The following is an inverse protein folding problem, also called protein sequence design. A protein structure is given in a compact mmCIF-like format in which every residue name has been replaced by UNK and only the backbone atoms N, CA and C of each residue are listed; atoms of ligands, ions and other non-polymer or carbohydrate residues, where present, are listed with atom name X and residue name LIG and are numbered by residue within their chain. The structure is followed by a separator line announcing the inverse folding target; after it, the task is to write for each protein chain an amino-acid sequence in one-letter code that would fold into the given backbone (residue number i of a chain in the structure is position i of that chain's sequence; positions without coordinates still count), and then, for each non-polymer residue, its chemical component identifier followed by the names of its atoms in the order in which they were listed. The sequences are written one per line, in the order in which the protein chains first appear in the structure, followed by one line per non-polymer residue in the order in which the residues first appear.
data_IF_925666198179
#
_entry.id   IF_925666198179
#
_cell.length_a   1.000
_cell.length_b   1.000
_cell.length_c   1.000
_cell.angle_alpha   90.00
_cell.angle_beta   90.00
_cell.angle_gamma   90.00
#
_symmetry.space_group_name_H-M   'P 1'
#
loop_
_entity.id
_entity.type
_entity.pdbx_description
1 polymer ?
#
# COMPACT_ATOMS: atom_id res chain seq x y z
N UNK A 1 -0.68 -8.23 -20.66
CA UNK A 1 1.10 -7.39 -21.05
C UNK A 1 1.92 -8.68 -20.52
N UNK A 2 3.16 -8.65 -21.10
CA UNK A 2 4.43 -9.57 -20.59
C UNK A 2 5.25 -7.93 -20.11
N UNK A 3 5.16 -8.21 -18.82
CA UNK A 3 6.56 -7.21 -18.15
C UNK A 3 7.21 -7.22 -18.35
N UNK A 4 8.75 -6.03 -19.16
CA UNK A 4 9.74 -5.95 -19.18
C UNK A 4 10.87 -6.79 -18.48
N UNK A 5 11.73 -7.95 -19.08
CA UNK A 5 12.60 -8.55 -19.03
C UNK A 5 13.65 -7.52 -17.39
N UNK A 6 13.98 -6.73 -17.83
CA UNK A 6 14.43 -5.60 -16.95
C UNK A 6 14.28 -5.21 -15.96
N UNK A 7 12.56 -4.62 -16.16
CA UNK A 7 11.65 -4.17 -14.72
C UNK A 7 11.52 -5.61 -13.64
N UNK A 8 11.76 -6.71 -14.50
CA UNK A 8 11.57 -7.57 -13.42
C UNK A 8 12.64 -8.21 -12.51
N UNK A 9 13.78 -7.47 -13.08
CA UNK A 9 14.99 -7.78 -12.37
C UNK A 9 15.82 -6.95 -11.51
N UNK A 10 15.40 -5.74 -12.00
CA UNK A 10 15.34 -4.45 -10.87
C UNK A 10 14.15 -4.71 -9.76
N UNK A 11 12.57 -5.35 -9.49
CA UNK A 11 11.83 -5.08 -8.81
C UNK A 11 12.73 -6.32 -8.08
N UNK A 12 12.95 -7.60 -8.77
CA UNK A 12 13.67 -8.59 -7.49
C UNK A 12 15.06 -8.32 -6.65
N UNK A 13 15.59 -7.32 -7.27
CA UNK A 13 16.54 -6.79 -6.55
C UNK A 13 15.98 -5.70 -5.17
N UNK A 14 15.30 -5.03 -5.33
CA UNK A 14 14.22 -4.29 -4.59
C UNK A 14 13.79 -5.08 -3.24
N UNK A 15 13.12 -6.57 -3.65
CA UNK A 15 12.55 -7.87 -3.16
C UNK A 15 13.69 -8.20 -1.87
N UNK A 16 14.79 -8.69 -2.32
CA UNK A 16 16.02 -8.93 -2.15
C UNK A 16 16.73 -8.11 -0.87
N UNK A 17 16.82 -6.74 -1.15
CA UNK A 17 17.43 -6.09 -0.71
C UNK A 17 16.75 -5.57 0.79
N UNK A 18 15.00 -5.91 0.96
CA UNK A 18 14.43 -6.01 1.71
C UNK A 18 14.13 -7.32 2.57
N UNK A 19 13.91 -8.63 2.14
CA UNK A 19 14.03 -9.57 2.56
C UNK A 19 15.24 -10.27 3.65
N UNK A 20 16.29 -9.57 2.84
CA UNK A 20 17.51 -9.86 3.88
C UNK A 20 17.54 -9.87 5.55
N UNK A 21 16.82 -8.01 5.47
CA UNK A 21 16.66 -7.67 6.28
C UNK A 21 15.16 -7.98 7.12
N UNK A 22 14.45 -8.32 6.74
CA UNK A 22 13.00 -8.62 7.10
C UNK A 22 12.33 -9.57 6.11
N UNK A 23 11.97 -11.13 6.61
CA UNK A 23 10.69 -10.81 5.26
C UNK A 23 9.75 -11.44 5.76
N UNK A 24 9.35 -10.57 6.63
CA UNK A 24 7.70 -10.36 7.00
C UNK A 24 6.99 -8.69 6.33
N UNK A 25 7.69 -8.64 5.54
CA UNK A 25 7.12 -7.29 4.50
C UNK A 25 6.33 -7.67 3.35
N UNK A 26 5.71 -6.89 2.93
CA UNK A 26 4.58 -7.17 2.12
C UNK A 26 4.87 -6.20 0.89
N UNK A 27 5.40 -6.80 -0.30
CA UNK A 27 5.88 -5.66 -1.58
C UNK A 27 4.05 -5.23 -2.09
N UNK A 28 4.02 -4.32 -2.27
CA UNK A 28 2.95 -3.79 -3.01
C UNK A 28 3.31 -2.75 -4.31
N UNK A 29 2.96 -3.42 -5.75
CA UNK A 29 3.06 -2.74 -6.87
C UNK A 29 2.10 -1.11 -6.93
N UNK A 30 1.04 -0.73 -5.71
CA UNK A 30 0.66 0.62 -5.83
C UNK A 30 1.40 1.37 -5.45
N UNK A 31 2.40 0.85 -3.88
CA UNK A 31 3.56 1.54 -3.36
C UNK A 31 4.65 1.93 -4.56
N UNK A 32 5.16 0.46 -4.82
CA UNK A 32 6.08 0.73 -6.14
C UNK A 32 5.65 2.22 -6.96
N UNK A 33 5.04 2.20 -7.53
CA UNK A 33 4.12 3.65 -8.68
C UNK A 33 4.39 4.70 -7.38
N UNK A 34 3.80 4.65 -6.44
CA UNK A 34 4.24 6.18 -5.53
C UNK A 34 5.28 6.30 -4.95
N UNK A 35 6.21 4.72 -4.98
CA UNK A 35 7.67 5.61 -5.13
C UNK A 35 8.27 6.35 -6.22
N UNK A 36 7.73 6.37 -7.36
CA UNK A 36 7.88 7.32 -8.48
C UNK A 36 7.24 8.74 -8.39
N UNK A 37 6.17 8.72 -7.52
CA UNK A 37 5.55 10.01 -7.30
C UNK A 37 6.63 10.67 -6.05
N UNK A 38 6.65 9.93 -5.30
CA UNK A 38 7.58 10.32 -4.14
C UNK A 38 8.87 10.87 -4.65
N UNK A 39 9.93 10.18 -5.19
CA UNK A 39 10.66 10.49 -5.97
C UNK A 39 11.14 11.79 -6.68
N UNK A 40 9.82 11.84 -7.71
CA UNK A 40 9.65 13.52 -7.94
C UNK A 40 9.40 14.60 -6.89
N UNK A 41 8.72 14.27 -6.43
CA UNK A 41 8.10 15.16 -5.07
C UNK A 41 8.31 14.70 -3.34
N UNK A 42 9.23 14.82 -2.56
CA UNK A 42 9.08 13.71 -1.40
C UNK A 42 8.03 14.07 -0.55
N UNK A 43 7.01 14.96 -0.68
CA UNK A 43 5.78 15.70 -0.05
C UNK A 43 4.96 14.76 -0.48
N UNK A 44 5.01 14.04 -1.64
CA UNK A 44 3.32 13.79 -2.43
C UNK A 44 3.10 12.37 -2.00
N UNK A 45 4.28 11.93 -1.12
CA UNK A 45 3.39 10.37 -0.62
C UNK A 45 3.99 10.71 0.66
N UNK A 46 3.07 10.14 1.53
CA UNK A 46 3.21 9.70 3.25
C UNK A 46 3.69 8.65 3.23
N UNK A 47 4.74 8.49 4.03
CA UNK A 47 5.76 7.04 4.32
C UNK A 47 6.22 7.47 6.08
N UNK A 48 6.24 6.40 6.43
CA UNK A 48 6.65 6.17 7.72
C UNK A 48 8.04 5.46 7.81
N UNK A 49 8.79 5.36 7.22
CA UNK A 49 10.01 5.10 6.72
C UNK A 49 10.03 4.90 5.23
N UNK A 50 11.58 5.35 4.79
CA UNK A 50 11.71 6.18 3.34
C UNK A 50 13.60 5.28 3.32
N UNK A 51 14.05 4.66 2.75
CA UNK A 51 15.30 4.40 2.72
C UNK A 51 15.62 4.72 1.23
N UNK A 52 16.46 5.59 0.74
CA UNK A 52 16.70 6.48 -0.48
C UNK A 52 17.97 6.04 -0.80
N UNK A 53 18.72 6.23 -2.40
CA UNK A 53 20.06 7.25 -2.08
C UNK A 53 20.46 7.62 -3.65
N UNK A 54 20.82 8.33 -3.86
CA UNK A 54 21.05 8.55 -5.34
C UNK A 54 22.98 8.57 -5.55
N UNK A 55 23.52 7.95 -7.22
CA UNK A 55 24.69 8.18 -7.41
C UNK A 55 24.99 8.52 -8.75
N UNK A 56 25.90 8.64 -9.13
CA UNK A 56 25.91 9.28 -10.42
C UNK A 56 27.22 8.34 -11.20
N UNK A 57 27.08 7.71 -12.27
CA UNK A 57 27.63 6.51 -12.71
C UNK A 57 28.41 6.87 -14.17
N UNK A 58 29.93 6.69 -14.33
CA UNK A 58 30.47 7.44 -15.95
C UNK A 58 29.70 6.63 -16.55
N UNK A 59 29.65 6.82 -17.92
CA UNK A 59 28.74 6.42 -19.35
C UNK A 59 29.48 4.95 -19.44
N UNK A 60 31.08 4.91 -18.91
CA UNK A 60 31.49 3.82 -19.33
C UNK A 60 31.20 3.05 -18.38
N UNK A 61 30.59 3.04 -17.79
CA UNK A 61 30.35 2.00 -16.41
C UNK A 61 28.82 1.22 -17.08
N UNK A 62 29.44 -0.18 -17.44
CA UNK A 62 28.51 -0.71 -18.29
C UNK A 62 27.88 -1.68 -17.22
N UNK A 63 28.20 -1.72 -15.88
CA UNK A 63 27.16 -2.51 -15.20
C UNK A 63 25.76 -2.35 -15.11
N UNK A 64 25.19 -3.33 -14.93
CA UNK A 64 23.57 -4.21 -14.68
C UNK A 64 23.05 -2.76 -14.07
N UNK A 65 21.63 -2.31 -13.91
CA UNK A 65 21.03 -1.51 -13.41
C UNK A 65 21.06 -2.03 -11.50
N UNK A 66 20.82 -3.17 -11.88
CA UNK A 66 20.70 -3.95 -10.81
C UNK A 66 22.16 -4.09 -9.37
N UNK A 67 23.13 -4.13 -10.03
CA UNK A 67 24.33 -4.05 -9.52
C UNK A 67 24.54 -2.60 -9.01
N UNK A 68 24.10 -1.18 -10.18
CA UNK A 68 24.21 -0.22 -9.41
C UNK A 68 23.31 0.48 -8.26
N UNK A 69 22.07 -0.35 -8.08
CA UNK A 69 21.06 -0.11 -7.24
C UNK A 69 21.77 -0.76 -5.86
N UNK A 70 22.18 -1.81 -5.66
CA UNK A 70 22.80 -2.52 -5.08
C UNK A 70 23.90 -1.35 -4.21
N UNK A 71 24.50 -1.28 -4.96
CA UNK A 71 25.78 0.38 -4.59
C UNK A 71 25.15 1.10 -3.96
N UNK A 72 24.38 1.66 -4.62
CA UNK A 72 23.24 3.22 -4.21
C UNK A 72 22.77 2.79 -2.59
N UNK A 73 21.85 1.45 -2.36
CA UNK A 73 21.14 1.19 -1.30
C UNK A 73 21.50 -0.14 -0.27
N UNK A 74 22.24 -0.89 -1.13
CA UNK A 74 22.53 -1.85 -0.06
C UNK A 74 23.71 -1.34 1.41
N UNK A 75 24.78 -0.38 1.20
CA UNK A 75 25.26 0.39 2.57
C UNK A 75 24.07 0.85 3.23
N UNK A 76 23.25 1.65 2.49
CA UNK A 76 22.05 2.07 3.37
C UNK A 76 21.31 1.35 4.67
N UNK A 77 20.60 -0.17 3.61
CA UNK A 77 19.78 -0.61 4.31
C UNK A 77 21.22 -1.34 5.24
N UNK A 78 22.34 -1.31 5.56
CA UNK A 78 23.50 -2.29 6.19
C UNK A 78 23.11 -1.02 7.32
N UNK A 79 23.08 0.28 7.34
CA UNK A 79 23.32 1.09 8.07
C UNK A 79 21.77 1.09 8.73
N UNK A 80 20.69 0.68 8.43
CA UNK A 80 19.29 0.80 8.88
C UNK A 80 18.56 -0.63 9.38
N UNK A 81 19.67 -1.49 9.46
CA UNK A 81 19.23 -2.80 9.35
C UNK A 81 18.79 -3.36 10.24
N UNK A 82 18.73 -2.51 11.86
CA UNK A 82 17.91 -2.99 13.03
C UNK A 82 16.59 -1.82 12.41
N UNK A 83 16.27 -0.90 11.94
CA UNK A 83 15.09 -0.20 11.88
C UNK A 83 14.37 -1.06 10.99
N UNK A 84 15.04 -1.53 9.63
CA UNK A 84 14.19 -2.35 8.83
C UNK A 84 14.02 -4.10 9.41
N UNK A 85 14.91 -4.39 10.02
CA UNK A 85 14.56 -6.05 10.74
C UNK A 85 13.03 -5.58 11.94
N UNK A 86 12.98 -4.00 12.91
CA UNK A 86 12.24 -3.96 13.90
C UNK A 86 10.55 -3.65 12.72
N UNK A 87 10.48 -3.60 11.64
CA UNK A 87 9.36 -2.75 11.29
C UNK A 87 8.43 -4.07 11.18
N UNK A 88 7.06 -3.71 12.13
CA UNK A 88 5.66 -4.27 12.21
C UNK A 88 5.89 -5.70 11.21
N UNK A 89 5.32 -7.10 11.54
CA UNK A 89 4.78 -7.98 10.58
C UNK A 89 3.94 -6.76 10.05
N UNK A 90 3.80 -7.72 8.73
CA UNK A 90 2.97 -7.17 7.58
C UNK A 90 2.99 -5.60 6.66
N UNK A 91 4.03 -4.68 7.52
CA UNK A 91 4.32 -3.25 7.14
C UNK A 91 4.33 -3.58 5.50
N UNK A 92 3.64 -2.57 4.46
CA UNK A 92 3.33 -2.10 3.25
C UNK A 92 4.79 -1.94 2.96
N UNK A 93 5.42 -2.40 1.82
CA UNK A 93 6.97 -1.58 1.16
C UNK A 93 6.65 -1.31 -0.08
N UNK A 94 6.83 -0.68 -1.14
CA UNK A 94 7.42 -0.62 -2.48
C UNK A 94 8.72 0.20 -2.63
N UNK A 95 9.70 -0.17 -3.19
CA UNK A 95 10.57 0.15 -4.24
C UNK A 95 10.59 0.50 -5.53
N UNK A 96 11.45 1.81 -5.83
CA UNK A 96 11.51 2.25 -7.53
C UNK A 96 12.72 2.83 -7.66
N UNK A 97 12.92 3.37 -8.61
CA UNK A 97 14.14 4.55 -9.27
C UNK A 97 14.08 4.94 -10.35
N UNK A 98 14.52 6.14 -10.76
CA UNK A 98 14.51 6.99 -11.81
C UNK A 98 15.87 7.00 -12.10
N UNK A 99 16.80 6.68 -13.67
CA UNK A 99 17.94 6.64 -14.31
C UNK A 99 17.58 7.67 -15.41
N UNK A 100 18.36 9.15 -14.99
CA UNK A 100 18.70 10.16 -15.71
C UNK A 100 19.78 9.83 -16.76
N UNK A 101 19.78 9.75 -17.82
CA UNK A 101 20.66 9.81 -18.83
C UNK A 101 21.39 10.35 -19.72
N UNK A 102 20.74 11.52 -19.87
CA UNK A 102 20.88 13.11 -20.49
C UNK A 102 22.28 13.67 -19.91
N UNK A 103 22.71 13.35 -18.68
CA UNK A 103 24.41 13.88 -18.83
C UNK A 103 25.68 13.40 -19.72
N UNK A 104 26.24 13.91 -19.92
CA UNK A 104 27.21 14.16 -20.96
C UNK A 104 28.32 12.84 -20.94
N UNK A 105 28.63 13.00 -19.38
CA UNK A 105 29.58 11.87 -18.93
C UNK A 105 29.37 11.78 -17.97
N UNK A 106 28.07 11.35 -17.33
CA UNK A 106 27.60 10.76 -16.49
C UNK A 106 25.94 10.58 -16.67
N UNK A 107 25.42 9.05 -16.05
CA UNK A 107 24.34 9.18 -15.44
C UNK A 107 23.68 8.73 -14.48
N UNK A 108 22.98 8.95 -13.75
CA UNK A 108 22.17 9.59 -12.41
C UNK A 108 21.38 8.72 -12.41
N UNK A 109 21.45 7.62 -10.84
CA UNK A 109 20.35 6.81 -10.38
C UNK A 109 19.81 7.54 -9.01
N UNK A 110 18.55 7.45 -9.37
CA UNK A 110 18.24 8.07 -8.14
C UNK A 110 16.78 6.93 -7.73
N UNK A 111 17.04 6.21 -6.67
CA UNK A 111 16.28 4.65 -5.71
C UNK A 111 15.54 5.72 -4.61
N UNK A 112 14.56 5.02 -4.12
CA UNK A 112 14.40 4.72 -2.96
C UNK A 112 12.99 3.44 -2.62
N UNK A 113 12.57 2.97 -1.21
CA UNK A 113 12.06 2.25 -0.84
C UNK A 113 11.09 2.98 0.18
N UNK A 114 9.77 3.03 -0.10
CA UNK A 114 9.15 3.28 1.11
C UNK A 114 8.13 2.25 1.74
N UNK A 115 8.18 2.79 3.44
CA UNK A 115 7.46 1.61 4.05
C UNK A 115 5.83 2.19 4.64
N UNK A 116 5.36 1.78 5.12
CA UNK A 116 3.78 1.86 5.39
C UNK A 116 3.65 0.96 6.30
N UNK A 117 3.86 0.94 7.88
CA UNK A 117 3.53 0.27 8.68
C UNK A 117 2.15 -0.01 8.82
N UNK A 118 1.25 -1.28 9.47
CA UNK A 118 0.25 -1.72 9.80
C UNK A 118 -0.58 -0.74 11.16
N UNK A 119 -1.76 0.14 10.98
CA UNK A 119 -2.08 1.30 12.16
C UNK A 119 -2.15 0.46 13.33
N UNK A 120 -2.15 -1.08 13.72
CA UNK A 120 -2.53 -1.91 14.89
C UNK A 120 -1.29 -2.76 15.08
N UNK A 121 -1.18 -2.64 16.71
CA UNK A 121 -0.67 -4.13 17.42
C UNK A 121 -0.88 -4.77 17.15
N UNK A 122 -0.61 -5.70 16.29
CA UNK A 122 -0.51 -7.29 16.44
C UNK A 122 -1.43 -8.67 16.91
N UNK A 123 -2.94 -8.13 17.36
CA UNK A 123 -3.99 -9.12 17.95
C UNK A 123 -5.40 -8.82 17.72
N UNK A 124 -5.80 -9.17 15.98
CA UNK A 124 -6.97 -9.38 16.12
C UNK A 124 -7.75 -10.59 15.42
N UNK A 125 -7.43 -11.48 16.04
CA UNK A 125 -8.09 -12.99 15.77
C UNK A 125 -9.34 -12.73 16.20
N UNK A 126 -10.18 -12.10 15.27
CA UNK A 126 -12.38 -12.10 15.58
C UNK A 126 -12.55 -13.41 15.33
N UNK A 127 -12.78 -13.97 16.38
CA UNK A 127 -14.18 -14.88 15.92
C UNK A 127 -15.20 -14.92 16.24
N UNK A 128 -15.55 -14.14 15.14
CA UNK A 128 -17.41 -13.53 15.27
C UNK A 128 -17.80 -15.19 14.93
N UNK A 129 -19.03 -15.44 15.75
CA UNK A 129 -19.72 -16.68 15.54
C UNK A 129 -21.07 -16.32 14.74
N UNK A 130 -20.89 -15.47 13.91
CA UNK A 130 -21.92 -14.55 12.72
C UNK A 130 -21.61 -13.70 12.19
N UNK A 131 -22.34 -13.25 11.04
CA UNK A 131 -22.03 -12.41 10.08
C UNK A 131 -22.53 -11.09 11.17
N UNK A 132 -21.47 -10.02 10.88
CA UNK A 132 -21.25 -8.69 11.65
C UNK A 132 -20.34 -7.86 11.41
N UNK A 133 -20.54 -6.50 11.71
CA UNK A 133 -19.63 -5.30 11.71
C UNK A 133 -18.35 -5.98 11.07
N UNK A 134 -17.46 -5.12 10.98
CA UNK A 134 -15.60 -5.21 10.81
C UNK A 134 -15.63 -4.96 12.51
N UNK A 135 -14.04 -5.45 13.14
CA UNK A 135 -13.99 -5.11 14.44
C UNK A 135 -13.97 -3.48 14.61
N UNK A 136 -14.24 -3.18 15.74
CA UNK A 136 -13.59 -1.67 15.86
C UNK A 136 -12.13 -1.11 15.38
N UNK A 137 -10.82 -2.34 15.45
CA UNK A 137 -9.75 -1.31 15.44
C UNK A 137 -9.82 -1.85 13.63
N UNK A 138 -10.34 -2.28 12.69
CA UNK A 138 -10.59 -2.06 10.71
C UNK A 138 -10.60 -0.53 10.54
N UNK A 139 -11.40 0.16 11.55
CA UNK A 139 -11.51 1.63 11.25
C UNK A 139 -10.62 1.97 11.15
N UNK A 140 -9.50 2.32 11.61
CA UNK A 140 -8.02 2.65 11.44
C UNK A 140 -7.36 2.30 10.20
N UNK A 141 -7.71 1.00 10.06
CA UNK A 141 -7.40 -0.08 8.87
C UNK A 141 -7.99 0.95 7.61
N UNK A 142 -8.79 0.85 7.70
CA UNK A 142 -9.86 1.30 6.46
C UNK A 142 -9.30 2.87 5.93
N UNK A 143 -9.13 3.55 7.15
CA UNK A 143 -9.09 5.18 6.99
C UNK A 143 -7.74 5.00 6.52
N UNK A 144 -6.48 4.22 6.79
CA UNK A 144 -5.29 4.24 6.22
C UNK A 144 -5.29 3.96 4.61
N UNK A 145 -6.00 2.67 4.66
CA UNK A 145 -6.10 2.24 3.14
C UNK A 145 -6.61 3.70 1.97
N UNK A 146 -7.85 4.37 2.84
CA UNK A 146 -8.35 5.59 1.99
C UNK A 146 -7.59 6.91 1.67
N UNK A 147 -6.49 6.40 2.81
CA UNK A 147 -5.77 8.24 2.54
C UNK A 147 -4.13 7.59 2.06
N UNK A 148 -4.02 6.53 1.40
CA UNK A 148 -2.76 6.04 0.73
C UNK A 148 -3.50 6.66 -0.97
N UNK A 149 -4.45 6.82 -1.32
CA UNK A 149 -4.83 7.36 -2.77
C UNK A 149 -4.73 8.76 -2.88
N UNK A 150 -5.44 9.65 -1.43
CA UNK A 150 -5.58 10.94 -1.50
C UNK A 150 -5.81 11.78 -0.10
N UNK A 151 -4.95 12.12 0.10
CA UNK A 151 -4.65 13.47 1.34
C UNK A 151 -5.35 14.69 1.37
N UNK A 152 -6.33 14.64 0.63
CA UNK A 152 -7.31 15.91 0.57
C UNK A 152 -8.78 15.39 1.25
N UNK A 153 -8.90 14.54 0.91
CA UNK A 153 -10.10 13.72 1.70
C UNK A 153 -10.13 13.79 2.69
N UNK A 154 -11.38 14.38 3.77
CA UNK A 154 -11.52 14.22 5.10
C UNK A 154 -12.04 12.89 5.44
N UNK A 155 -11.81 12.14 6.17
CA UNK A 155 -12.27 11.07 6.79
C UNK A 155 -13.06 11.39 7.85
N UNK A 156 -14.41 10.53 7.85
CA UNK A 156 -15.80 10.81 8.52
C UNK A 156 -16.19 9.86 9.32
N UNK A 157 -16.57 9.52 10.78
CA UNK A 157 -17.05 8.10 11.27
C UNK A 157 -18.37 7.89 10.84
N UNK A 158 -19.30 9.08 10.43
CA UNK A 158 -20.69 9.06 10.22
C UNK A 158 -20.26 8.75 8.68
N UNK A 159 -19.64 8.95 7.81
CA UNK A 159 -19.59 7.95 6.59
C UNK A 159 -19.48 6.70 6.21
N UNK A 160 -18.33 6.47 7.74
CA UNK A 160 -18.00 5.07 7.80
C UNK A 160 -18.95 4.23 8.36
N UNK A 161 -20.06 4.72 9.02
CA UNK A 161 -21.34 4.06 9.24
C UNK A 161 -22.38 4.13 7.91
N UNK A 162 -22.71 4.88 7.67
CA UNK A 162 -22.98 5.04 6.04
C UNK A 162 -23.05 3.80 5.30
N UNK A 163 -21.27 3.74 5.06
CA UNK A 163 -20.54 2.91 4.62
C UNK A 163 -21.18 1.43 4.65
N UNK A 164 -21.32 1.10 5.90
CA UNK A 164 -22.14 -0.12 6.51
C UNK A 164 -23.35 -0.74 6.28
N UNK A 165 -24.27 0.51 6.70
CA UNK A 165 -25.55 0.75 6.05
C UNK A 165 -25.66 0.56 4.31
N UNK A 166 -24.84 0.94 3.53
CA UNK A 166 -24.81 1.06 2.67
C UNK A 166 -24.61 -0.51 1.72
N UNK A 167 -23.43 -1.47 2.69
CA UNK A 167 -23.34 -3.18 2.54
C UNK A 167 -24.19 -3.49 2.53
N UNK A 168 -25.47 -3.40 3.48
CA UNK A 168 -26.54 -4.22 3.59
C UNK A 168 -27.90 -3.88 2.48
N UNK A 169 -27.80 -2.51 2.38
CA UNK A 169 -28.61 -1.80 1.25
C UNK A 169 -27.94 -0.75 0.41
N UNK A 170 -27.64 -1.22 -0.67
CA UNK A 170 -26.55 -0.14 -1.47
C UNK A 170 -27.96 1.21 -1.75
N UNK A 171 -28.92 1.22 -1.91
CA UNK A 171 -30.07 2.18 -2.18
C UNK A 171 -30.15 2.90 -1.13
N UNK A 172 -29.88 2.63 0.11
CA UNK A 172 -30.18 3.27 1.28
C UNK A 172 -29.27 4.81 1.63
N UNK A 173 -27.88 4.53 0.79
CA UNK A 173 -27.09 5.52 0.89
C UNK A 173 -27.16 6.67 0.03
N UNK A 174 -26.78 7.52 -0.44
CA UNK A 174 -26.65 8.28 -1.66
C UNK A 174 -25.27 8.74 -1.81
N UNK A 175 -23.95 7.89 -2.19
CA UNK A 175 -22.88 8.70 -2.01
C UNK A 175 -22.31 8.87 -3.83
N UNK A 176 -21.54 10.10 -4.08
CA UNK A 176 -21.62 10.47 -5.48
C UNK A 176 -20.31 9.40 -6.24
N UNK A 177 -19.23 8.88 -5.01
CA UNK A 177 -18.16 7.81 -5.64
C UNK A 177 -18.49 6.30 -4.30
N UNK A 178 -18.27 4.86 -4.88
CA UNK A 178 -18.06 4.24 -3.81
C UNK A 178 -16.94 3.22 -4.40
N UNK A 179 -15.49 2.66 -3.65
CA UNK A 179 -14.80 1.73 -3.82
C UNK A 179 -15.06 0.62 -2.73
N UNK A 180 -15.73 -0.97 -3.46
CA UNK A 180 -16.72 -2.02 -2.84
C UNK A 180 -15.30 -3.20 -3.08
N UNK A 181 -15.12 -4.27 -2.16
CA UNK A 181 -15.15 -5.20 -2.69
C UNK A 181 -15.10 -6.64 -1.57
N UNK A 182 -15.42 -7.80 -2.26
CA UNK A 182 -15.87 -8.74 -1.59
C UNK A 182 -14.74 -10.03 -1.44
N UNK A 183 -14.11 -10.55 -0.85
CA UNK A 183 -13.00 -11.73 -0.71
C UNK A 183 -13.39 -12.84 0.32
N UNK A 184 -13.17 -14.50 -0.15
CA UNK A 184 -13.46 -15.15 0.88
C UNK A 184 -11.57 -15.90 1.12
N UNK A 185 -11.47 -16.01 2.43
CA UNK A 185 -10.19 -16.53 3.10
C UNK A 185 -10.31 -18.26 3.47
N UNK A 186 -9.00 -18.92 3.59
CA UNK A 186 -9.58 -20.27 4.25
C UNK A 186 -9.57 -19.72 5.41
N UNK A 187 -10.20 -21.31 6.36
CA UNK A 187 -9.60 -20.68 7.50
C UNK A 187 -8.07 -20.95 8.15
N UNK A 188 -7.68 -21.48 7.16
CA UNK A 188 -6.06 -21.45 7.70
C UNK A 188 -5.10 -20.40 6.90
N UNK A 189 -5.87 -19.70 6.81
CA UNK A 189 -5.30 -18.47 6.10
C UNK A 189 -5.03 -17.72 7.35
N UNK A 190 -3.97 -17.09 7.77
CA UNK A 190 -3.01 -16.50 8.83
C UNK A 190 -2.80 -15.40 8.69
N UNK A 191 -3.80 -14.77 7.39
CA UNK A 191 -3.32 -13.26 7.49
C UNK A 191 -4.02 -12.26 7.97
N UNK A 192 -3.28 -11.54 9.03
CA UNK A 192 -4.15 -10.10 9.69
C UNK A 192 -5.25 -9.37 8.91
N UNK A 193 -5.98 -8.60 9.86
CA UNK A 193 -7.28 -8.56 9.59
C UNK A 193 -6.49 -7.09 8.29
N UNK A 194 -5.41 -6.40 8.29
CA UNK A 194 -4.97 -5.48 7.50
C UNK A 194 -4.53 -5.83 6.15
N UNK A 195 -4.17 -7.11 6.22
CA UNK A 195 -3.71 -7.75 5.06
C UNK A 195 -4.99 -8.43 4.46
N UNK A 196 -5.83 -8.92 4.80
CA UNK A 196 -7.31 -9.01 4.21
C UNK A 196 -7.59 -7.78 3.36
N UNK A 197 -7.80 -7.12 4.24
CA UNK A 197 -8.84 -5.89 3.77
C UNK A 197 -8.05 -5.08 3.01
N UNK A 198 -6.48 -5.00 2.71
CA UNK A 198 -5.72 -4.43 1.73
C UNK A 198 -5.79 -5.75 0.41
N UNK A 199 -5.88 -6.76 0.59
CA UNK A 199 -6.08 -7.30 -0.64
C UNK A 199 -7.70 -7.45 -1.73
N UNK A 200 -8.50 -6.62 -0.71
CA UNK A 200 -9.78 -6.62 -0.84
C UNK A 200 -9.90 -5.42 -1.19
N UNK A 201 -9.18 -4.04 -0.91
CA UNK A 201 -9.45 -2.70 -1.50
C UNK A 201 -8.09 -2.32 -2.26
N UNK A 202 -7.35 -2.56 -1.98
CA UNK A 202 -5.97 -1.93 -3.10
C UNK A 202 -6.08 -2.28 -4.48
N UNK A 203 -6.53 -3.28 -5.08
CA UNK A 203 -6.85 -3.57 -6.52
C UNK A 203 -7.89 -2.55 -7.02
N UNK A 204 -8.80 -2.65 -6.14
CA UNK A 204 -10.54 -1.48 -6.32
C UNK A 204 -9.94 0.01 -6.23
N UNK A 205 -9.37 0.12 -5.61
CA UNK A 205 -8.58 1.53 -5.60
C UNK A 205 -7.44 2.07 -6.62
N UNK A 206 -6.84 0.76 -6.86
CA UNK A 206 -5.89 0.96 -7.78
C UNK A 206 -6.54 1.46 -9.47
N UNK A 207 -7.49 0.14 -9.34
CA UNK A 207 -8.45 0.26 -10.92
C UNK A 207 -9.38 1.74 -10.75
N UNK A 208 -9.34 2.69 -9.44
CA UNK A 208 -10.11 3.84 -10.13
C UNK A 208 -9.48 5.22 -9.53
N UNK A 209 -7.87 4.38 -9.50
CA UNK A 209 -6.83 5.76 -9.26
C UNK A 209 -7.04 6.76 -9.26
N UNK A 210 -6.95 7.24 -10.51
CA UNK A 210 -7.20 8.57 -10.83
C UNK A 210 -8.45 9.06 -10.44
N UNK A 211 -9.53 8.51 -10.86
CA UNK A 211 -10.80 9.54 -9.98
C UNK A 211 -11.04 9.70 -8.94
N UNK A 212 -10.07 8.41 -8.04
CA UNK A 212 -10.24 9.04 -6.34
C UNK A 212 -9.09 9.88 -6.09
N UNK A 213 -7.88 10.52 -6.75
CA UNK A 213 -7.13 11.48 -6.61
C UNK A 213 -7.53 12.70 -7.36
N UNK A 214 -8.75 12.63 -8.29
CA UNK A 214 -9.00 13.75 -8.86
C UNK A 214 -10.07 14.32 -7.60
N UNK A 215 -10.87 13.61 -6.89
CA UNK A 215 -11.71 14.07 -5.20
C UNK A 215 -11.49 15.06 -5.12
N UNK A 216 -12.11 16.49 -4.73
CA UNK A 216 -11.86 18.09 -3.92
C UNK A 216 -11.38 17.71 -2.69
N UNK A 217 -10.73 19.03 -2.41
CA UNK A 217 -10.15 19.05 -1.15
C UNK A 217 -11.29 19.01 -0.27
N UNK A 218 -11.33 18.72 0.85
CA UNK A 218 -12.67 18.39 1.71
C UNK A 218 -13.83 17.25 1.28
N UNK A 219 -13.70 16.79 0.23
CA UNK A 219 -15.00 15.34 -0.27
C UNK A 219 -14.68 14.44 1.34
N UNK A 220 -15.84 14.20 2.00
CA UNK A 220 -15.99 13.37 2.78
C UNK A 220 -15.65 12.00 2.57
N UNK A 221 -15.09 10.99 3.19
CA UNK A 221 -15.10 9.59 3.39
C UNK A 221 -15.14 8.74 4.25
N UNK A 222 -15.74 7.88 4.32
CA UNK A 222 -15.66 6.89 5.31
C UNK A 222 -15.56 5.66 4.84
N UNK A 223 -15.25 4.59 5.38
CA UNK A 223 -15.75 3.00 5.21
C UNK A 223 -15.98 2.07 5.98
N UNK A 224 -16.31 0.81 5.69
CA UNK A 224 -16.67 0.08 6.56
C UNK A 224 -16.77 -1.31 6.26
N UNK A 225 -17.09 -2.49 6.79
CA UNK A 225 -17.16 -3.27 6.12
C UNK A 225 -17.89 -4.42 6.79
N UNK A 226 -18.36 -5.95 6.31
CA UNK A 226 -18.79 -6.75 7.03
C UNK A 226 -17.81 -7.51 6.94
N UNK A 227 -17.75 -8.92 8.24
CA UNK A 227 -17.18 -10.11 8.14
C UNK A 227 -18.07 -11.25 8.61
N UNK A 228 -18.10 -12.08 8.10
CA UNK A 228 -18.14 -13.37 8.35
C UNK A 228 -17.46 -14.52 8.55
N UNK A 229 -17.32 -15.28 10.15
CA UNK A 229 -16.60 -16.22 10.14
C UNK A 229 -16.90 -17.70 9.86
N UNK A 230 -18.41 -17.83 9.96
CA UNK A 230 -18.89 -19.21 9.87
C UNK A 230 -18.59 -20.18 8.92
N UNK A 231 -18.40 -21.40 8.81
CA UNK A 231 -18.46 -22.41 7.80
C UNK A 231 -17.19 -22.41 7.69
N UNK A 232 -17.04 -22.84 6.23
CA UNK A 232 -15.47 -23.23 5.70
C UNK A 232 -14.79 -22.28 5.36
N UNK A 233 -14.86 -21.00 5.35
CA UNK A 233 -14.18 -20.07 4.44
C UNK A 233 -14.61 -18.62 5.87
N UNK A 234 -13.44 -17.71 5.80
CA UNK A 234 -13.90 -16.27 6.02
C UNK A 234 -14.34 -15.67 4.89
N UNK A 235 -15.28 -14.73 5.42
CA UNK A 235 -15.89 -13.91 4.42
C UNK A 235 -15.59 -12.87 5.23
N UNK A 236 -15.34 -11.74 4.07
CA UNK A 236 -15.03 -10.27 4.20
C UNK A 236 -15.51 -9.16 3.34
N UNK A 237 -16.22 -8.72 3.27
CA UNK A 237 -16.95 -7.15 2.35
C UNK A 237 -17.01 -6.09 3.28
N UNK A 238 -15.90 -4.77 2.26
CA UNK A 238 -15.97 -4.03 2.53
C UNK A 238 -16.03 -3.10 1.51
N UNK A 239 -16.69 -1.75 1.83
CA UNK A 239 -17.11 -0.24 1.12
C UNK A 239 -16.25 0.46 1.41
N UNK A 240 -15.67 1.58 0.60
CA UNK A 240 -15.73 3.16 0.95
C UNK A 240 -16.16 3.84 0.14
N UNK A 241 -17.01 4.56 1.22
CA UNK A 241 -18.04 5.94 0.20
C UNK A 241 -16.94 7.27 0.39
N UNK A 242 -17.21 7.76 -0.88
CA UNK A 242 -17.23 9.15 -0.85
C UNK A 242 -18.09 9.88 -1.24
N UNK A 243 -18.63 11.37 -0.76
CA UNK A 243 -19.55 12.58 -0.54
C UNK A 243 -18.47 14.15 -1.16
N UNK A 244 -18.48 14.37 -1.89
CA UNK A 244 -17.92 15.51 -2.73
C UNK A 244 -18.49 16.58 -1.45
N UNK A 245 -17.74 17.74 -1.31
CA UNK A 245 -18.08 18.77 -0.36
C UNK A 245 -19.54 19.71 -1.23
#
# INVERSE_FOLDING_TARGET
GSEDPDQNRTKETFRILNRIFNDNLIWSNHWEKNVLEWLKSPKSVKADMVIRGKAYFPKADYRPLEVKLLQILGHRFERRKKEVARLPPFTIYGCNGIVNTTGKTKDSVYAACLYLKPPVDGNNSVESKSEGPLPKEAGEILKTISSMYNDGVKWSDEWAKKALEWLKSPESVKADMVIKGKEYFPKTSHGLLWQKLLLILEPRFDHRRSEVKKLLNGTMAGCGGIMNTKGKKDFIHAACLFKKP
#
